data_IF_348261944032
#
_entry.id   IF_348261944032
#
_cell.length_a   1.000
_cell.length_b   1.000
_cell.length_c   1.000
_cell.angle_alpha   90.00
_cell.angle_beta   90.00
_cell.angle_gamma   90.00
#
_symmetry.space_group_name_H-M   'P 1'
#
loop_
_entity.id
_entity.type
_entity.pdbx_description
1 polymer ?
#
# COMPACT_ATOMS: atom_id res chain seq x y z
N UNK A 1 19.68 -11.12 19.61
CA UNK A 1 19.78 -10.21 18.84
C UNK A 1 18.82 -9.03 18.78
N UNK A 2 17.43 -8.80 19.22
CA UNK A 2 16.34 -7.88 19.18
C UNK A 2 16.92 -7.24 20.32
N UNK A 3 17.31 -7.95 21.61
CA UNK A 3 16.97 -7.08 22.96
C UNK A 3 18.57 -5.89 22.36
N UNK A 4 19.66 -6.59 21.69
CA UNK A 4 21.17 -5.62 21.34
C UNK A 4 20.51 -4.23 20.30
N UNK A 5 19.94 -4.14 19.56
CA UNK A 5 19.12 -3.64 18.71
C UNK A 5 18.30 -2.36 19.62
N UNK A 6 17.37 -3.28 20.63
CA UNK A 6 16.87 -1.94 21.51
C UNK A 6 17.73 -1.02 22.55
N UNK A 7 18.85 -1.67 22.68
CA UNK A 7 19.74 -0.79 23.39
C UNK A 7 20.30 0.46 22.87
N UNK A 8 20.74 0.11 21.17
CA UNK A 8 21.24 1.01 20.40
C UNK A 8 20.00 2.52 20.24
N UNK A 9 18.79 2.50 20.78
CA UNK A 9 17.65 3.27 20.95
C UNK A 9 17.51 3.64 21.89
N UNK A 10 17.97 3.35 23.54
CA UNK A 10 17.71 3.94 24.88
C UNK A 10 17.59 4.99 24.78
N UNK A 11 18.57 6.08 24.27
CA UNK A 11 17.93 7.30 24.08
C UNK A 11 16.34 7.78 23.78
N UNK A 12 16.25 7.37 22.40
CA UNK A 12 15.00 7.25 22.30
C UNK A 12 13.64 7.17 23.00
N UNK A 13 14.02 5.75 23.27
CA UNK A 13 13.24 5.04 24.28
C UNK A 13 12.60 5.75 25.54
N UNK A 14 13.41 6.58 25.82
CA UNK A 14 13.23 6.92 27.03
C UNK A 14 12.74 8.38 27.00
N UNK A 15 13.07 8.99 25.77
CA UNK A 15 11.64 10.65 25.10
C UNK A 15 10.63 10.45 24.28
N UNK A 16 10.39 9.06 24.23
CA UNK A 16 9.13 9.33 23.51
C UNK A 16 8.04 8.75 24.84
N UNK A 17 6.94 9.14 24.17
CA UNK A 17 5.72 9.20 25.03
C UNK A 17 5.01 7.87 25.49
N UNK A 18 4.62 7.55 26.56
CA UNK A 18 4.37 5.91 27.06
C UNK A 18 3.58 5.55 26.12
N UNK A 19 2.50 5.93 25.55
CA UNK A 19 1.43 5.31 24.79
C UNK A 19 2.43 4.62 23.82
N UNK A 20 3.67 5.29 22.59
CA UNK A 20 3.90 4.91 21.84
C UNK A 20 4.95 3.50 22.07
N UNK A 21 5.52 3.51 23.62
CA UNK A 21 5.97 2.79 24.19
C UNK A 21 5.67 1.32 24.46
N UNK A 22 4.37 1.96 24.88
CA UNK A 22 3.75 0.46 25.27
C UNK A 22 3.34 -0.08 23.95
N UNK A 23 3.26 0.24 22.48
CA UNK A 23 2.87 -0.23 21.70
C UNK A 23 4.06 -0.76 20.93
N UNK A 24 5.32 -0.15 20.78
CA UNK A 24 6.09 -0.66 20.60
C UNK A 24 6.77 -1.93 21.51
N UNK A 25 6.53 -1.89 22.47
CA UNK A 25 6.95 -3.47 23.80
C UNK A 25 5.88 -4.32 23.13
N UNK A 26 4.70 -3.98 22.65
CA UNK A 26 3.25 -5.18 22.45
C UNK A 26 4.02 -5.50 20.87
N UNK A 27 4.18 -4.62 20.15
CA UNK A 27 4.57 -5.45 18.45
C UNK A 27 5.70 -5.46 18.20
N UNK A 28 6.73 -5.39 19.05
CA UNK A 28 8.29 -5.80 18.79
C UNK A 28 8.85 -6.55 18.50
N UNK A 29 7.94 -7.67 18.97
CA UNK A 29 8.60 -8.98 19.55
C UNK A 29 8.03 -9.73 17.97
N UNK A 30 6.46 -9.50 17.62
CA UNK A 30 5.83 -10.02 16.35
C UNK A 30 6.84 -9.19 14.85
N UNK A 31 7.22 -7.99 15.14
CA UNK A 31 8.06 -7.42 14.30
C UNK A 31 9.15 -8.34 14.00
N UNK A 32 10.02 -8.48 15.00
CA UNK A 32 11.09 -9.35 14.80
C UNK A 32 11.36 -10.98 14.54
N UNK A 33 9.87 -11.27 14.77
CA UNK A 33 9.60 -12.34 13.88
C UNK A 33 9.44 -12.59 12.20
N UNK A 34 9.15 -11.35 11.52
CA UNK A 34 8.97 -11.53 10.49
C UNK A 34 9.72 -10.23 9.95
N UNK A 35 10.80 -9.67 10.23
CA UNK A 35 11.93 -8.72 10.29
C UNK A 35 13.14 -9.20 9.97
N UNK A 36 14.00 -9.19 9.34
CA UNK A 36 16.01 -9.19 9.80
C UNK A 36 16.12 -8.01 10.74
N UNK A 37 17.42 -8.52 11.32
CA UNK A 37 17.72 -7.46 12.27
C UNK A 37 18.34 -6.45 11.48
N UNK A 38 18.37 -6.06 10.15
CA UNK A 38 18.94 -4.78 9.58
C UNK A 38 17.45 -4.00 9.32
N UNK A 39 16.41 -4.86 8.47
CA UNK A 39 14.70 -4.29 8.48
C UNK A 39 14.90 -3.84 9.79
N UNK A 40 14.69 -4.01 11.10
CA UNK A 40 14.04 -3.62 12.79
C UNK A 40 14.76 -2.25 12.48
N UNK A 41 16.51 -2.29 12.16
CA UNK A 41 16.85 -0.86 12.31
C UNK A 41 16.18 -0.11 11.52
N UNK A 42 16.49 -0.52 10.46
CA UNK A 42 14.68 0.44 9.39
C UNK A 42 13.69 0.67 10.05
N UNK A 43 12.88 -0.21 10.07
CA UNK A 43 11.44 0.01 11.17
C UNK A 43 11.52 1.11 12.64
N UNK A 44 12.71 1.04 13.47
CA UNK A 44 13.25 2.08 14.55
C UNK A 44 13.76 3.20 13.94
N UNK A 45 14.49 3.17 12.96
CA UNK A 45 14.89 4.78 12.54
C UNK A 45 13.11 5.35 11.74
N UNK A 46 13.02 4.38 11.53
CA UNK A 46 11.39 4.95 10.96
C UNK A 46 10.82 5.63 11.53
N UNK A 47 10.23 4.69 12.51
CA UNK A 47 9.53 5.29 14.01
C UNK A 47 9.90 6.59 14.77
N UNK A 48 11.14 6.56 15.15
CA UNK A 48 12.16 7.59 15.14
C UNK A 48 12.06 9.06 14.53
N UNK A 49 12.26 9.03 13.09
CA UNK A 49 12.22 9.91 12.51
C UNK A 49 10.93 10.62 12.22
N UNK A 50 9.42 9.42 12.30
CA UNK A 50 8.05 9.84 12.55
C UNK A 50 8.24 10.57 13.81
N UNK A 51 8.50 10.78 15.11
CA UNK A 51 8.43 11.11 16.16
C UNK A 51 9.08 12.63 16.28
N UNK A 52 10.07 12.74 15.15
CA UNK A 52 11.03 14.06 15.35
C UNK A 52 9.94 14.91 14.27
N UNK A 53 9.66 14.23 13.09
CA UNK A 53 8.50 14.92 12.31
C UNK A 53 7.38 15.78 13.33
N UNK A 54 7.34 15.62 14.64
CA UNK A 54 6.39 16.19 15.50
C UNK A 54 5.01 16.40 14.66
N UNK A 55 4.04 15.01 14.38
CA UNK A 55 2.83 14.96 13.58
C UNK A 55 1.95 14.31 14.75
N UNK A 56 2.23 14.37 16.14
CA UNK A 56 1.49 13.67 17.02
C UNK A 56 1.58 12.18 16.99
N UNK A 57 1.64 11.62 18.25
CA UNK A 57 1.86 10.21 18.86
C UNK A 57 1.13 9.28 17.72
N UNK A 58 0.02 9.11 17.68
CA UNK A 58 -0.70 8.37 16.65
C UNK A 58 -0.39 7.96 15.81
N UNK A 59 0.50 8.83 14.73
CA UNK A 59 1.25 8.60 13.45
C UNK A 59 2.31 7.83 13.32
N UNK A 60 2.58 8.00 14.83
CA UNK A 60 4.18 6.80 15.16
C UNK A 60 3.56 5.34 15.69
N UNK A 61 2.57 5.30 16.46
CA UNK A 61 1.56 4.31 16.80
C UNK A 61 1.25 3.82 15.28
N UNK A 62 0.71 4.30 14.55
CA UNK A 62 0.09 3.57 13.37
C UNK A 62 0.71 2.76 12.65
N UNK A 63 2.38 3.43 12.19
CA UNK A 63 3.13 3.02 11.88
C UNK A 63 3.91 1.84 12.21
N UNK A 64 4.43 1.82 13.93
CA UNK A 64 4.61 0.63 14.71
C UNK A 64 3.73 -0.61 14.24
N UNK A 65 2.52 -0.33 14.17
CA UNK A 65 1.49 -1.78 14.17
C UNK A 65 1.53 -1.94 13.07
N UNK A 66 1.76 -1.17 11.70
CA UNK A 66 1.62 -1.32 10.31
C UNK A 66 2.85 -2.39 9.74
N UNK A 67 3.80 -1.54 9.65
CA UNK A 67 4.49 -1.78 9.76
C UNK A 67 5.28 -3.48 9.26
N UNK A 68 5.23 -4.19 10.59
CA UNK A 68 5.44 -5.52 10.25
C UNK A 68 4.51 -6.37 9.53
N UNK A 69 3.23 -5.97 9.09
CA UNK A 69 2.57 -6.55 8.35
C UNK A 69 2.83 -6.34 7.05
N UNK A 70 3.26 -5.17 6.54
CA UNK A 70 3.74 -4.47 5.39
C UNK A 70 4.91 -5.37 5.00
N UNK A 71 6.06 -5.34 5.69
CA UNK A 71 7.17 -6.79 5.63
C UNK A 71 6.67 -7.93 5.26
N UNK A 72 5.87 -8.53 6.01
CA UNK A 72 5.10 -9.52 5.87
C UNK A 72 4.84 -10.20 4.65
N UNK A 73 3.66 -9.24 3.90
CA UNK A 73 3.29 -9.22 2.54
C UNK A 73 3.81 -8.84 1.39
N UNK A 74 4.98 -7.83 1.89
CA UNK A 74 5.92 -7.27 0.42
C UNK A 74 7.00 -7.44 0.67
N UNK A 75 7.57 -8.25 1.46
CA UNK A 75 9.24 -7.33 1.92
C UNK A 75 9.50 -6.53 2.75
N UNK A 76 10.61 -6.86 3.57
CA UNK A 76 11.35 -5.52 4.58
C UNK A 76 11.97 -4.69 3.82
N UNK A 77 12.04 -4.20 2.59
CA UNK A 77 12.74 -3.60 1.84
C UNK A 77 11.38 -2.35 1.73
N UNK A 78 9.92 -2.76 1.77
CA UNK A 78 9.33 -1.33 1.20
C UNK A 78 9.45 -0.37 2.93
N UNK A 79 9.64 -1.29 3.66
CA UNK A 79 9.80 0.05 5.20
C UNK A 79 10.00 1.53 4.89
N UNK A 80 11.37 1.67 4.11
CA UNK A 80 11.84 3.41 4.03
C UNK A 80 10.84 4.09 3.28
N UNK A 81 10.75 3.04 2.20
CA UNK A 81 9.47 3.92 1.47
C UNK A 81 8.25 4.38 1.72
N UNK A 82 7.48 3.70 2.72
CA UNK A 82 6.17 3.70 3.44
C UNK A 82 6.69 5.71 4.55
N UNK A 83 8.17 5.33 5.24
CA UNK A 83 8.16 6.38 5.95
C UNK A 83 8.87 7.83 4.92
N UNK A 84 9.57 7.56 3.59
CA UNK A 84 9.88 8.14 2.50
C UNK A 84 8.36 9.00 2.30
N UNK A 85 7.18 8.17 1.97
CA UNK A 85 5.51 8.69 1.57
C UNK A 85 5.46 9.66 2.51
N UNK A 86 5.39 9.10 4.11
CA UNK A 86 4.64 9.98 4.79
C UNK A 86 5.41 11.51 5.13
N UNK A 87 6.56 11.61 5.04
CA UNK A 87 7.29 12.54 4.73
C UNK A 87 7.26 13.39 4.28
N UNK A 88 6.94 12.78 2.97
CA UNK A 88 6.76 13.80 1.51
C UNK A 88 5.45 14.24 1.56
N UNK A 89 4.57 13.69 1.85
CA UNK A 89 3.23 13.68 2.39
C UNK A 89 2.88 14.79 3.15
N UNK A 90 4.13 14.76 4.46
CA UNK A 90 3.76 15.54 5.77
C UNK A 90 3.85 17.55 5.10
N UNK A 91 4.44 17.75 4.47
CA UNK A 91 4.36 19.33 3.44
C UNK A 91 2.79 19.32 2.99
N UNK A 92 2.29 18.30 2.53
CA UNK A 92 0.77 18.92 2.04
C UNK A 92 -0.15 18.19 2.62
N UNK A 93 -0.07 17.53 3.43
CA UNK A 93 -1.45 17.37 3.97
C UNK A 93 -1.65 17.52 5.54
N UNK A 94 -2.90 16.91 6.36
CA UNK A 94 -2.57 17.00 7.57
C UNK A 94 -2.04 15.40 8.21
N UNK A 95 -1.68 15.69 8.95
CA UNK A 95 -0.90 14.34 10.18
C UNK A 95 -2.26 13.16 10.11
N UNK A 96 -3.40 13.93 9.93
CA UNK A 96 -4.68 12.73 10.45
C UNK A 96 -4.63 11.92 8.45
N UNK A 97 -4.75 12.71 7.86
CA UNK A 97 -4.33 11.68 6.68
C UNK A 97 -3.01 11.05 6.30
N UNK A 98 -1.92 11.30 6.77
CA UNK A 98 -0.99 10.74 6.80
C UNK A 98 -1.53 9.35 7.86
N UNK A 99 -2.01 9.43 8.80
CA UNK A 99 -2.16 8.56 9.62
C UNK A 99 -3.23 7.33 8.66
N UNK A 100 -4.55 7.75 8.23
CA UNK A 100 -5.08 7.24 7.25
C UNK A 100 -4.39 6.20 5.86
N UNK A 101 -3.19 7.49 5.79
CA UNK A 101 -2.76 6.85 4.35
C UNK A 101 -1.97 5.61 5.08
N UNK A 102 -0.91 5.25 6.10
CA UNK A 102 -0.40 4.64 6.60
C UNK A 102 -1.07 3.11 7.21
N UNK A 103 -2.60 3.98 7.72
CA UNK A 103 -3.31 2.67 8.32
C UNK A 103 -4.09 1.88 7.02
N UNK A 104 -4.21 2.18 5.94
CA UNK A 104 -4.08 1.58 4.83
C UNK A 104 -3.85 0.76 4.15
N UNK A 105 -2.55 1.16 4.38
CA UNK A 105 -1.30 0.22 3.58
C UNK A 105 -1.20 -1.13 3.79
N UNK A 106 -1.78 -1.82 4.79
CA UNK A 106 -2.28 -3.57 4.61
C UNK A 106 -2.63 -4.04 4.13
N UNK A 107 -4.16 -3.00 3.54
CA UNK A 107 -5.28 -3.53 2.86
C UNK A 107 -4.57 -3.35 1.28
N UNK A 108 -4.26 -2.04 0.93
CA UNK A 108 -3.45 -1.89 -0.38
C UNK A 108 -2.21 -2.79 -0.90
N UNK A 109 -1.61 -3.46 0.36
CA UNK A 109 -0.66 -4.54 0.11
C UNK A 109 -1.14 -5.59 -0.18
N UNK A 110 -1.92 -6.13 0.62
CA UNK A 110 -3.27 -7.07 0.28
C UNK A 110 -3.54 -6.99 -1.26
N UNK A 111 -4.42 -6.27 -1.55
CA UNK A 111 -4.90 -5.83 -3.40
C UNK A 111 -3.67 -5.99 -4.45
N UNK A 112 -2.70 -5.07 -3.81
CA UNK A 112 -1.44 -4.92 -4.76
C UNK A 112 -0.17 -6.19 -5.26
N UNK A 113 -0.78 -7.02 -3.91
CA UNK A 113 0.61 -8.38 -3.90
C UNK A 113 1.97 -8.58 -4.40
N UNK A 114 2.61 -7.28 -4.46
CA UNK A 114 4.05 -6.94 -4.68
C UNK A 114 4.27 -5.37 -4.10
N UNK A 115 5.72 -5.74 -3.98
CA UNK A 115 6.37 -4.24 -3.05
C UNK A 115 6.62 -3.21 -4.38
N UNK A 116 6.69 -3.40 -5.45
CA UNK A 116 6.79 -2.53 -6.47
C UNK A 116 5.67 -1.81 -6.90
N UNK A 117 4.16 -2.50 -6.71
CA UNK A 117 3.10 -2.30 -7.16
C UNK A 117 2.47 -1.33 -5.88
N UNK A 118 3.16 -1.57 -4.28
CA UNK A 118 2.80 -0.74 -3.81
C UNK A 118 3.72 0.53 -3.75
N UNK A 119 4.86 0.59 -4.12
CA UNK A 119 5.72 1.72 -4.65
C UNK A 119 5.02 2.87 -5.59
N UNK A 120 4.56 2.10 -6.75
CA UNK A 120 3.75 2.81 -7.65
C UNK A 120 2.44 3.30 -7.00
N UNK A 121 1.80 2.79 -5.92
CA UNK A 121 0.71 3.36 -5.08
C UNK A 121 1.51 4.49 -4.33
N UNK A 122 2.50 4.65 -3.72
CA UNK A 122 2.81 5.54 -2.72
C UNK A 122 3.36 6.69 -3.87
N UNK A 123 3.79 6.45 -4.86
CA UNK A 123 3.98 7.56 -5.97
C UNK A 123 2.74 8.21 -6.23
N UNK A 124 1.72 7.76 -6.64
CA UNK A 124 0.38 8.23 -7.05
C UNK A 124 0.10 8.88 -5.80
N UNK A 125 -0.08 8.24 -4.90
CA UNK A 125 -0.50 9.47 -3.29
C UNK A 125 0.27 10.51 -3.47
N UNK A 126 1.99 10.58 -3.78
CA UNK A 126 2.66 11.82 -4.07
C UNK A 126 2.12 12.83 -4.80
N UNK A 127 1.69 12.33 -6.03
CA UNK A 127 1.16 13.32 -6.90
C UNK A 127 0.02 13.63 -6.81
N UNK A 128 -0.96 13.15 -5.90
CA UNK A 128 -2.65 13.31 -5.33
C UNK A 128 -2.34 14.58 -4.63
N UNK A 129 -1.36 14.12 -3.54
CA UNK A 129 -1.02 15.46 -2.30
C UNK A 129 -0.73 16.48 -2.82
N UNK A 130 0.41 16.31 -3.67
CA UNK A 130 0.26 18.07 -5.01
C UNK A 130 -0.73 18.61 -5.38
N UNK A 131 -1.33 18.02 -6.41
CA UNK A 131 -2.63 18.13 -7.51
C UNK A 131 -3.88 18.14 -6.87
N UNK A 132 -4.63 17.20 -5.94
CA UNK A 132 -5.93 17.38 -5.50
C UNK A 132 -5.72 16.95 -4.02
N UNK A 133 -5.56 17.50 -2.91
CA UNK A 133 -5.32 17.33 -2.31
C UNK A 133 -5.99 17.21 -1.08
N UNK A 134 -7.06 17.59 -1.17
CA UNK A 134 -8.74 17.96 -0.80
C UNK A 134 -9.06 16.77 -0.93
N UNK A 135 -9.09 16.32 -2.43
CA UNK A 135 -9.92 14.74 -3.25
C UNK A 135 -8.94 13.33 -2.13
N UNK A 136 -7.73 13.52 -1.12
CA UNK A 136 -7.14 12.30 -1.12
C UNK A 136 -7.64 11.87 0.24
N UNK A 137 -8.21 12.16 0.81
CA UNK A 137 -9.01 12.42 2.64
C UNK A 137 -9.89 10.82 1.93
N UNK A 138 -11.02 11.96 0.79
CA UNK A 138 -11.91 10.90 0.75
C UNK A 138 -11.76 10.03 -0.43
N UNK A 139 -10.39 9.60 -1.11
CA UNK A 139 -10.45 8.74 -1.79
C UNK A 139 -9.93 7.51 -1.14
N UNK A 140 -8.86 8.07 0.26
CA UNK A 140 -8.31 6.88 1.68
C UNK A 140 -9.33 6.16 1.97
N UNK A 141 -10.45 6.86 2.46
CA UNK A 141 -11.47 6.62 2.81
C UNK A 141 -11.90 5.20 2.19
N UNK A 142 -12.29 5.21 0.59
CA UNK A 142 -12.79 4.11 -0.35
C UNK A 142 -11.49 3.48 -0.45
N UNK A 143 -11.00 3.41 -0.22
CA UNK A 143 -9.46 2.96 -1.24
C UNK A 143 -9.84 1.41 -1.02
N UNK A 144 -9.32 0.77 -0.34
CA UNK A 144 -10.13 -0.91 -0.48
C UNK A 144 -10.82 -1.12 -1.30
N UNK A 145 -12.35 -0.44 -1.35
CA UNK A 145 -13.64 -0.75 -2.82
C UNK A 145 -12.91 -0.58 -3.75
N UNK A 146 -12.15 0.62 -3.86
CA UNK A 146 -11.23 0.64 -5.05
C UNK A 146 -10.27 -0.14 -5.64
N UNK A 147 -9.62 -0.43 -4.90
CA UNK A 147 -8.38 -1.64 -4.97
C UNK A 147 -9.29 -3.26 -5.30
N UNK A 148 -10.98 -3.06 -4.82
CA UNK A 148 -11.29 -4.16 -5.04
C UNK A 148 -11.35 -4.98 -6.27
N UNK A 149 -11.87 -3.36 -7.24
CA UNK A 149 -12.19 -3.48 -8.38
C UNK A 149 -11.37 -2.74 -9.54
N UNK A 150 -9.97 -2.13 -9.38
CA UNK A 150 -9.47 -1.41 -10.26
C UNK A 150 -8.14 -2.15 -9.89
N UNK A 151 -6.91 -2.31 -10.99
CA UNK A 151 -5.50 -2.26 -10.47
C UNK A 151 -5.06 -1.10 -10.52
N UNK A 152 -3.87 -1.16 -10.15
CA UNK A 152 -2.94 -0.10 -9.71
C UNK A 152 -3.09 1.12 -11.11
N UNK A 153 -2.80 0.56 -12.33
CA UNK A 153 -2.68 1.71 -13.49
C UNK A 153 -4.36 2.18 -13.82
N UNK A 154 -5.55 0.97 -13.22
CA UNK A 154 -6.77 1.40 -13.68
C UNK A 154 -7.32 2.62 -12.27
N UNK A 155 -6.50 2.45 -11.07
CA UNK A 155 -6.65 3.61 -10.06
C UNK A 155 -5.77 4.63 -10.44
N UNK A 156 -5.14 4.60 -10.99
CA UNK A 156 -3.97 5.42 -11.60
C UNK A 156 -5.31 6.76 -12.21
N UNK A 157 -5.91 6.30 -13.73
CA UNK A 157 -6.35 6.61 -14.39
C UNK A 157 -7.50 7.30 -13.61
N UNK A 158 -8.29 6.51 -13.26
CA UNK A 158 -9.69 6.73 -12.02
C UNK A 158 -9.16 8.10 -11.46
N UNK A 159 -8.08 8.24 -10.81
CA UNK A 159 -7.79 9.34 -9.77
C UNK A 159 -7.19 10.69 -10.63
N UNK A 160 -6.44 10.44 -11.70
CA UNK A 160 -6.14 11.56 -12.78
C UNK A 160 -7.29 12.18 -13.36
N UNK A 161 -7.96 11.44 -13.98
CA UNK A 161 -9.22 11.78 -14.36
C UNK A 161 -10.64 13.00 -13.59
N UNK A 162 -10.50 12.35 -12.35
CA UNK A 162 -11.48 13.27 -11.25
C UNK A 162 -10.57 14.54 -10.84
N UNK A 163 -8.95 14.20 -10.58
CA UNK A 163 -8.02 15.66 -10.35
C UNK A 163 -7.72 16.77 -11.62
N UNK A 164 -7.83 15.93 -12.80
CA UNK A 164 -8.65 16.91 -13.75
C UNK A 164 -8.95 17.80 -14.05
N UNK A 165 -10.19 17.14 -14.18
CA UNK A 165 -12.10 17.55 -14.44
C UNK A 165 -12.38 18.26 -13.66
N UNK A 166 -12.10 18.53 -12.35
CA UNK A 166 -12.43 19.09 -11.22
C UNK A 166 -11.37 20.23 -10.43
N UNK A 167 -10.26 20.24 -11.22
CA UNK A 167 -9.30 20.99 -10.48
C UNK A 167 -9.17 22.12 -9.93
N UNK A 168 -10.64 22.97 -10.25
CA UNK A 168 -10.82 24.32 -10.21
C UNK A 168 -12.14 24.22 -9.07
N UNK A 169 -12.93 23.08 -9.12
CA UNK A 169 -14.03 22.81 -8.40
C UNK A 169 -13.96 22.10 -7.68
N UNK A 170 -13.67 22.57 -6.03
CA UNK A 170 -13.31 21.58 -5.04
C UNK A 170 -14.49 20.68 -4.31
N UNK A 171 -15.88 21.14 -4.59
CA UNK A 171 -17.22 20.38 -4.29
C UNK A 171 -16.98 19.45 -5.10
N UNK A 172 -17.11 19.08 -5.98
CA UNK A 172 -17.39 17.99 -7.11
C UNK A 172 -16.02 17.37 -7.30
N UNK A 173 -14.30 17.57 -6.93
CA UNK A 173 -13.31 17.22 -6.58
C UNK A 173 -13.63 16.12 -5.27
N UNK A 174 -14.36 16.56 -4.54
CA UNK A 174 -14.58 15.67 -3.21
C UNK A 174 -15.31 14.59 -3.34
N UNK A 175 -17.06 14.91 -4.10
CA UNK A 175 -17.39 14.73 -4.49
C UNK A 175 -17.15 13.18 -5.27
N UNK A 176 -16.71 13.64 -6.15
CA UNK A 176 -15.87 12.47 -7.11
C UNK A 176 -14.71 11.47 -6.35
N UNK A 177 -14.06 12.00 -5.74
CA UNK A 177 -12.87 11.35 -4.90
C UNK A 177 -14.00 10.68 -3.56
N UNK A 178 -15.15 10.96 -3.21
CA UNK A 178 -15.97 10.64 -2.05
C UNK A 178 -16.73 9.29 -3.14
N UNK A 179 -17.06 9.01 -4.42
CA UNK A 179 -17.19 8.25 -5.30
C UNK A 179 -19.03 7.98 -5.08
N UNK A 180 -19.66 9.46 -4.67
CA UNK A 180 -20.77 10.12 -4.85
C UNK A 180 -21.38 10.34 -6.22
N UNK A 181 -20.15 10.98 -6.74
CA UNK A 181 -20.76 11.84 -8.56
C UNK A 181 -20.59 10.66 -9.32
N UNK A 182 -21.65 11.04 -10.07
CA UNK A 182 -21.81 10.05 -11.25
C UNK A 182 -20.98 10.06 -11.78
N UNK A 183 -20.24 10.96 -12.21
CA UNK A 183 -18.83 10.46 -13.24
C UNK A 183 -18.24 9.62 -12.62
N UNK A 184 -17.70 9.58 -10.84
CA UNK A 184 -17.21 9.06 -10.46
C UNK A 184 -17.28 7.50 -10.61
N UNK A 185 -18.10 7.04 -10.30
CA UNK A 185 -18.82 5.49 -10.55
C UNK A 185 -18.68 5.02 -12.29
N UNK A 186 -19.08 5.98 -13.18
CA UNK A 186 -18.98 5.93 -14.78
C UNK A 186 -17.40 5.39 -14.82
N UNK A 187 -16.42 6.21 -14.36
CA UNK A 187 -14.93 6.39 -14.72
C UNK A 187 -14.64 4.86 -14.15
N UNK A 188 -15.09 4.56 -12.30
CA UNK A 188 -14.65 3.17 -11.95
C UNK A 188 -14.78 2.12 -12.84
N UNK A 189 -16.49 1.88 -13.36
CA UNK A 189 -16.53 1.10 -13.88
C UNK A 189 -15.84 1.11 -15.65
N UNK A 190 -15.84 1.39 -15.72
CA UNK A 190 -14.70 1.73 -17.48
C UNK A 190 -13.28 1.16 -17.10
N UNK A 191 -12.71 1.93 -16.10
CA UNK A 191 -11.21 1.63 -15.51
C UNK A 191 -10.95 -0.03 -15.42
N UNK A 192 -12.06 -0.83 -14.57
CA UNK A 192 -12.13 -1.68 -14.42
C UNK A 192 -12.27 -2.95 -15.62
N UNK A 193 -10.68 -3.21 -15.10
CA UNK A 193 -10.46 -4.95 -16.24
C UNK A 193 -10.69 -5.94 -15.62
N UNK A 194 -10.75 -7.19 -16.14
CA UNK A 194 -11.51 -8.07 -16.14
C UNK A 194 -11.92 -9.00 -15.00
N UNK A 195 -10.69 -10.12 -14.36
CA UNK A 195 -10.57 -10.46 -13.05
C UNK A 195 -9.13 -10.04 -12.67
N UNK A 196 -9.59 -9.31 -11.42
CA UNK A 196 -7.93 -9.53 -10.44
C UNK A 196 -7.35 -10.59 -9.99
N UNK A 197 -6.29 -10.28 -10.38
CA UNK A 197 -5.34 -11.78 -10.26
C UNK A 197 -5.28 -11.97 -8.93
N UNK A 198 -5.46 -10.94 -7.95
CA UNK A 198 -5.55 -11.21 -6.36
C UNK A 198 -6.64 -12.22 -5.93
N UNK A 199 -7.83 -12.28 -6.65
CA UNK A 199 -9.25 -12.98 -5.98
C UNK A 199 -8.76 -13.95 -6.84
N UNK A 200 -7.86 -14.64 -7.41
CA UNK A 200 -7.35 -15.98 -7.84
C UNK A 200 -6.27 -16.50 -7.59
N UNK A 201 -5.58 -15.95 -6.92
CA UNK A 201 -4.04 -16.19 -6.32
C UNK A 201 -4.04 -17.34 -5.56
N UNK A 202 -4.93 -17.09 -4.58
CA UNK A 202 -4.70 -18.15 -3.60
C UNK A 202 -5.09 -19.73 -4.11
N UNK A 203 -6.56 -19.75 -4.78
CA UNK A 203 -7.04 -21.33 -5.64
C UNK A 203 -6.08 -21.56 -6.24
N UNK A 204 -5.51 -20.59 -7.10
CA UNK A 204 -4.24 -21.05 -8.26
C UNK A 204 -2.99 -21.81 -7.67
N UNK A 205 -2.67 -21.30 -6.54
CA UNK A 205 -1.10 -21.73 -6.09
C UNK A 205 -2.06 -22.80 -5.27
N UNK A 206 -2.91 -23.28 -4.54
CA UNK A 206 -3.24 -23.93 -4.44
C UNK A 206 -3.49 -25.49 -5.44
N UNK A 207 -4.05 -25.03 -6.50
CA UNK A 207 -4.24 -26.12 -7.47
C UNK A 207 -2.37 -26.25 -8.14
N UNK A 208 -1.38 -25.44 -8.02
CA UNK A 208 -0.09 -25.35 -8.11
C UNK A 208 0.20 -26.68 -7.54
N UNK A 209 0.30 -26.49 -6.33
CA UNK A 209 1.05 -26.98 -5.52
C UNK A 209 0.07 -28.48 -5.02
N UNK A 210 -1.17 -29.10 -5.62
CA UNK A 210 -1.52 -30.42 -5.63
C UNK A 210 -1.00 -30.81 -7.10
N UNK A 211 -1.06 -30.16 -8.02
CA UNK A 211 -0.54 -30.82 -9.30
C UNK A 211 1.10 -30.73 -9.33
N UNK A 212 2.21 -30.57 -8.65
CA UNK A 212 3.61 -30.14 -8.23
C UNK A 212 3.86 -30.83 -7.18
N UNK A 213 3.61 -30.75 -6.18
CA UNK A 213 3.95 -31.50 -5.10
C UNK A 213 4.92 -30.14 -4.03
N UNK A 214 4.82 -29.23 -4.72
CA UNK A 214 5.29 -27.81 -4.38
C UNK A 214 4.93 -26.36 -4.56
N UNK A 215 5.60 -25.36 -3.21
CA UNK A 215 4.81 -24.35 -3.58
C UNK A 215 5.39 -23.62 -4.79
N UNK A 216 5.06 -22.57 -5.69
CA UNK A 216 4.96 -21.59 -6.38
C UNK A 216 4.43 -20.52 -6.37
N UNK A 217 5.65 -19.34 -6.17
CA UNK A 217 5.42 -17.97 -6.05
C UNK A 217 5.16 -17.60 -7.14
N UNK A 218 4.06 -17.04 -7.30
CA UNK A 218 3.46 -16.20 -8.36
C UNK A 218 3.03 -14.62 -7.91
N UNK A 219 3.17 -13.73 -8.63
CA UNK A 219 3.40 -12.57 -7.66
C UNK A 219 2.51 -11.87 -9.24
N UNK A 220 1.54 -10.72 -9.09
CA UNK A 220 1.38 -9.87 -10.19
C UNK A 220 2.19 -8.75 -10.38
N UNK A 221 2.44 -7.92 -11.72
CA UNK A 221 3.21 -7.17 -11.91
C UNK A 221 1.94 -6.38 -13.07
N UNK A 222 2.37 -4.84 -12.89
CA UNK A 222 1.63 -4.03 -14.00
C UNK A 222 1.40 -4.30 -15.31
N UNK A 223 -0.13 -4.92 -15.89
CA UNK A 223 -0.01 -5.28 -17.58
C UNK A 223 -0.42 -3.92 -17.93
N UNK A 224 0.42 -2.76 -18.48
CA UNK A 224 -0.06 -1.64 -18.90
C UNK A 224 -0.04 -2.32 -20.68
N UNK A 225 0.91 -3.38 -20.91
CA UNK A 225 0.48 -3.01 -22.49
C UNK A 225 -0.52 -4.19 -22.52
N UNK A 226 -1.35 -4.84 -24.14
CA UNK A 226 -1.40 -5.70 -24.38
C UNK A 226 -0.95 -7.01 -24.83
N UNK A 227 0.52 -6.28 -24.93
CA UNK A 227 2.11 -7.41 -25.40
C UNK A 227 2.77 -8.11 -23.68
N UNK A 228 1.79 -8.02 -22.96
CA UNK A 228 2.27 -8.67 -21.79
C UNK A 228 2.73 -10.18 -21.87
N UNK A 229 4.02 -10.25 -21.85
CA UNK A 229 4.42 -11.97 -21.25
C UNK A 229 4.97 -11.89 -20.07
N UNK A 230 4.03 -13.16 -19.13
CA UNK A 230 4.43 -13.60 -17.76
C UNK A 230 5.80 -14.39 -18.39
N UNK A 231 6.92 -13.65 -17.37
CA UNK A 231 8.05 -13.81 -17.01
C UNK A 231 8.36 -14.56 -15.62
N UNK A 232 9.89 -14.96 -15.28
CA UNK A 232 10.39 -15.77 -14.28
C UNK A 232 11.56 -14.95 -14.15
N UNK A 233 11.28 -14.19 -12.81
CA UNK A 233 12.45 -13.98 -12.06
C UNK A 233 12.78 -13.86 -10.56
N UNK A 234 14.15 -14.60 -10.16
CA UNK A 234 14.22 -14.93 -9.01
C UNK A 234 13.41 -16.34 -8.28
N UNK A 235 13.16 -17.15 -9.20
CA UNK A 235 12.44 -18.49 -9.00
C UNK A 235 10.90 -17.40 -8.55
N UNK A 236 10.12 -16.27 -8.90
CA UNK A 236 8.95 -16.07 -8.86
C UNK A 236 8.48 -15.52 -10.36
N UNK A 237 7.33 -16.23 -10.39
CA UNK A 237 6.36 -16.24 -11.92
C UNK A 237 5.52 -14.81 -11.37
N UNK A 238 5.93 -13.87 -12.29
CA UNK A 238 5.25 -12.38 -12.72
C UNK A 238 4.11 -12.98 -13.87
N UNK A 239 2.75 -12.03 -13.30
CA UNK A 239 1.66 -12.34 -14.25
C UNK A 239 0.97 -11.21 -14.48
N UNK A 240 0.17 -10.82 -15.31
CA UNK A 240 -0.41 -10.06 -15.13
C UNK A 240 -1.47 -9.43 -13.90
N UNK A 241 -1.55 -7.95 -13.55
CA UNK A 241 -2.32 -7.72 -12.31
C UNK A 241 -4.30 -7.68 -12.79
N UNK A 242 -4.31 -7.80 -13.61
CA UNK A 242 -5.70 -8.27 -13.93
C UNK A 242 -5.57 -8.64 -15.31
N UNK A 243 -6.49 -9.86 -16.00
CA UNK A 243 -7.10 -10.43 -17.44
C UNK A 243 -8.30 -10.32 -17.67
N UNK A 244 -8.78 -9.57 -18.84
CA UNK A 244 -9.58 -9.53 -19.57
C UNK A 244 -10.79 -10.77 -19.88
N UNK A 245 -11.34 -10.91 -20.24
CA UNK A 245 -12.35 -11.88 -20.13
C UNK A 245 -12.14 -11.91 -22.11
N UNK A 246 -12.45 -13.43 -22.30
CA UNK A 246 -11.85 -13.97 -23.53
C UNK A 246 -12.95 -14.40 -24.07
N UNK A 247 -13.80 -14.43 -24.76
CA UNK A 247 -14.46 -15.29 -25.77
C UNK A 247 -16.04 -15.44 -24.84
N UNK A 248 -16.10 -14.95 -23.80
CA UNK A 248 -16.79 -14.74 -22.68
C UNK A 248 -16.42 -16.02 -20.97
N UNK A 249 -15.27 -16.24 -21.39
CA UNK A 249 -14.75 -16.85 -20.20
C UNK A 249 -13.79 -15.91 -19.63
N UNK A 250 -14.44 -15.85 -18.22
CA UNK A 250 -13.53 -14.85 -17.59
C UNK A 250 -12.00 -15.02 -17.16
N UNK A 251 -11.56 -14.12 -17.37
CA UNK A 251 -9.78 -14.24 -17.31
C UNK A 251 -9.58 -14.81 -15.88
N UNK A 252 -8.58 -16.08 -15.87
CA UNK A 252 -8.10 -16.60 -14.76
C UNK A 252 -8.96 -17.49 -13.88
#
# INVERSE_FOLDING_TARGET
MSKVILEDYAEFLEKIAPEVRDVLDATFQDAARVISPAGLKDYLDGAKALCDLGRGNDLVVTYLEVMPQMAKECGEDIIPDCVTAAMKASSMTSGEVIILLLSTLPNVARHLGDAQLVRGYLTLIHQLASTASRGLRPMLMHIDGLLSKLTLSGLRRWAQFGAKAYRRDYNNLTSYFSLESADSRAMLEKERRGVLFIKVQRKLNFYLRALWGRDFFIRPTGAEYTDFRPYVQDRILYVPDALDDIEGIEGL
#
